data_IF_600265518056
#
_entry.id   IF_600265518056
#
_cell.length_a   1.000
_cell.length_b   1.000
_cell.length_c   1.000
_cell.angle_alpha   90.00
_cell.angle_beta   90.00
_cell.angle_gamma   90.00
#
_symmetry.space_group_name_H-M   'P 1'
#
loop_
_entity.id
_entity.type
_entity.pdbx_description
1 polymer ?
#
# COMPACT_ATOMS: atom_id res chain seq x y z
N UNK A 1 -14.31 -17.37 -7.06
CA UNK A 1 -13.58 -17.46 -5.52
C UNK A 1 -13.73 -16.23 -4.88
N UNK A 2 -14.85 -15.61 -3.71
CA UNK A 2 -15.20 -14.57 -3.41
C UNK A 2 -13.70 -13.42 -2.99
N UNK A 3 -13.52 -12.39 -3.85
CA UNK A 3 -12.38 -11.68 -3.00
C UNK A 3 -12.97 -11.21 -1.20
N UNK A 4 -11.25 -11.36 -0.64
CA UNK A 4 -11.88 -11.32 0.23
C UNK A 4 -11.96 -9.80 0.65
N UNK A 5 -13.27 -9.03 1.05
CA UNK A 5 -13.15 -7.72 0.38
C UNK A 5 -12.23 -6.44 1.53
N UNK A 6 -11.91 -7.08 2.60
CA UNK A 6 -10.76 -6.34 3.29
C UNK A 6 -9.26 -6.67 2.96
N UNK A 7 -9.11 -7.44 2.19
CA UNK A 7 -7.91 -7.90 1.61
C UNK A 7 -7.87 -6.75 0.39
N UNK A 8 -9.05 -6.89 -0.83
CA UNK A 8 -9.27 -5.65 -1.66
C UNK A 8 -9.31 -3.99 -1.30
N UNK A 9 -9.86 -3.87 -0.03
CA UNK A 9 -9.08 -2.33 0.47
C UNK A 9 -7.80 -2.50 0.72
N UNK A 10 -7.54 -3.31 1.60
CA UNK A 10 -5.73 -3.13 1.84
C UNK A 10 -5.16 -3.70 0.81
N UNK A 11 -5.26 -3.97 -0.12
CA UNK A 11 -4.23 -3.80 -1.49
C UNK A 11 -4.61 -2.34 -2.52
N UNK A 12 -6.32 -2.40 -2.34
CA UNK A 12 -6.26 -0.58 -3.43
C UNK A 12 -5.42 0.30 -1.73
N UNK A 13 -5.62 0.63 -1.10
CA UNK A 13 -4.39 1.52 -0.52
C UNK A 13 -3.13 1.07 0.03
N UNK A 14 -2.62 0.23 -0.12
CA UNK A 14 -0.90 -0.21 -0.94
C UNK A 14 -0.65 0.44 -1.51
N UNK A 15 -1.33 0.33 -3.01
CA UNK A 15 -0.68 0.76 -3.92
C UNK A 15 -1.31 2.31 -4.29
N UNK A 16 -2.35 3.21 -3.26
CA UNK A 16 -2.75 4.43 -3.44
C UNK A 16 -1.19 5.29 -3.57
N UNK A 17 -1.21 6.29 -4.32
CA UNK A 17 -0.48 7.60 -4.89
C UNK A 17 1.15 6.16 -5.57
N UNK A 18 0.90 5.06 -6.14
CA UNK A 18 2.28 4.46 -6.05
C UNK A 18 2.77 4.61 -7.53
N UNK A 19 1.56 4.82 -8.77
CA UNK A 19 1.93 5.27 -9.96
C UNK A 19 0.81 6.25 -10.16
N UNK A 20 1.35 7.71 -9.97
CA UNK A 20 -0.01 8.41 -10.77
C UNK A 20 -0.14 8.58 -12.03
N UNK A 21 -1.70 8.97 -12.25
CA UNK A 21 -2.46 8.61 -13.85
C UNK A 21 -1.32 10.57 -14.41
N UNK A 22 -0.97 10.22 -15.58
CA UNK A 22 -0.97 9.34 -16.95
C UNK A 22 -0.16 8.07 -16.97
N UNK A 23 0.57 7.59 -15.48
CA UNK A 23 0.84 6.03 -15.36
C UNK A 23 1.98 5.59 -16.17
N UNK A 24 3.16 6.90 -16.45
CA UNK A 24 3.66 6.30 -17.12
C UNK A 24 5.00 7.09 -16.58
N UNK A 25 6.67 6.45 -17.02
CA UNK A 25 7.89 7.15 -16.29
C UNK A 25 8.28 8.52 -16.44
N UNK A 26 7.30 8.76 -17.77
CA UNK A 26 7.81 10.66 -18.03
C UNK A 26 7.19 11.31 -17.88
N UNK A 27 5.91 11.11 -16.96
CA UNK A 27 5.08 12.18 -16.23
C UNK A 27 6.08 12.51 -15.08
N UNK A 28 5.38 13.76 -15.13
CA UNK A 28 6.46 15.10 -13.84
C UNK A 28 5.95 14.39 -12.51
N UNK A 29 4.65 13.91 -12.44
CA UNK A 29 4.01 13.72 -11.00
C UNK A 29 4.52 12.00 -10.30
N UNK A 30 5.40 11.06 -11.72
CA UNK A 30 6.14 9.69 -11.57
C UNK A 30 7.44 10.06 -11.04
N UNK A 31 8.41 11.11 -11.25
CA UNK A 31 9.51 11.49 -10.63
C UNK A 31 9.35 11.75 -9.50
N UNK A 32 8.49 11.74 -8.72
CA UNK A 32 8.59 12.12 -7.30
C UNK A 32 7.79 11.22 -6.64
N UNK A 33 7.72 9.67 -6.49
CA UNK A 33 6.84 8.37 -5.86
C UNK A 33 6.87 8.74 -3.92
N UNK A 34 5.57 7.97 -4.11
CA UNK A 34 5.52 7.70 -2.27
C UNK A 34 5.17 9.09 -1.71
N UNK A 35 4.01 9.43 -1.82
CA UNK A 35 3.96 10.50 -1.37
C UNK A 35 2.98 10.48 0.04
N UNK A 36 2.47 9.46 0.63
CA UNK A 36 2.04 8.67 1.88
C UNK A 36 2.35 7.47 2.18
N UNK A 37 2.10 7.57 3.84
CA UNK A 37 2.98 6.39 4.90
C UNK A 37 4.01 5.75 4.77
N UNK A 38 5.91 7.09 4.46
CA UNK A 38 6.40 6.13 3.81
C UNK A 38 6.88 6.31 5.33
N UNK A 39 7.71 5.10 5.78
CA UNK A 39 8.49 4.70 6.91
C UNK A 39 9.85 5.30 6.50
N UNK A 40 10.55 6.28 6.98
CA UNK A 40 12.08 6.17 6.06
C UNK A 40 12.85 5.93 7.23
N UNK A 41 14.53 5.68 6.85
CA UNK A 41 15.33 5.10 7.54
C UNK A 41 15.74 6.47 9.02
N UNK A 42 15.89 5.68 9.86
CA UNK A 42 16.11 6.82 11.29
C UNK A 42 17.51 8.20 10.64
N UNK A 43 18.05 7.17 10.16
CA UNK A 43 19.44 8.55 10.03
C UNK A 43 19.02 9.57 8.80
N UNK A 44 18.40 9.02 7.91
CA UNK A 44 17.58 10.41 7.16
C UNK A 44 16.60 11.18 7.90
N UNK A 45 15.81 10.89 8.77
CA UNK A 45 14.63 11.49 9.06
C UNK A 45 15.13 12.44 9.94
N UNK A 46 16.14 12.01 11.27
CA UNK A 46 16.40 13.03 12.28
C UNK A 46 17.33 14.08 11.76
N UNK A 47 15.75 14.80 12.26
CA UNK A 47 16.29 16.74 11.83
C UNK A 47 15.37 17.10 11.01
N UNK A 48 14.70 16.29 10.45
CA UNK A 48 13.56 16.38 9.35
C UNK A 48 11.98 16.38 10.29
N UNK A 49 11.28 17.05 9.80
CA UNK A 49 9.63 16.49 9.91
C UNK A 49 8.56 15.81 8.92
N UNK A 50 9.27 16.38 8.07
CA UNK A 50 8.22 15.51 6.29
C UNK A 50 8.57 14.09 6.01
N UNK A 51 9.70 13.45 6.68
CA UNK A 51 9.87 12.26 6.43
C UNK A 51 10.23 11.05 7.93
N UNK A 52 9.01 10.41 7.97
CA UNK A 52 8.63 9.95 9.10
C UNK A 52 9.89 8.70 9.45
N UNK A 53 10.20 8.40 10.61
CA UNK A 53 11.43 6.75 10.57
C UNK A 53 10.48 5.70 11.50
N UNK A 54 9.13 6.39 11.67
CA UNK A 54 8.34 5.65 12.97
C UNK A 54 6.71 6.21 12.64
N UNK A 55 5.67 4.49 12.60
CA UNK A 55 4.55 5.20 12.27
C UNK A 55 3.92 4.26 13.55
N UNK A 56 2.61 5.11 14.18
CA UNK A 56 1.84 4.67 15.09
C UNK A 56 0.51 4.36 15.05
N UNK A 57 -0.19 3.19 15.20
CA UNK A 57 -1.58 2.97 15.55
C UNK A 57 -1.74 3.02 17.10
N UNK A 58 -3.17 3.37 17.65
CA UNK A 58 -3.26 3.01 18.84
C UNK A 58 -5.12 2.92 18.63
N UNK A 59 -5.44 1.74 19.20
CA UNK A 59 -6.66 1.50 18.40
C UNK A 59 -7.48 0.44 19.76
N UNK A 60 -8.76 0.91 20.13
CA UNK A 60 -8.96 -0.08 20.99
C UNK A 60 -10.07 -1.07 21.31
N UNK A 61 -10.16 -2.11 22.03
CA UNK A 61 -10.41 -3.73 21.43
C UNK A 61 -11.01 -4.23 23.14
N UNK A 62 -12.38 -4.07 22.85
CA UNK A 62 -13.71 -4.74 23.59
C UNK A 62 -12.95 -6.24 23.17
N UNK A 63 -12.97 -7.13 24.76
CA UNK A 63 -13.24 -8.60 24.99
C UNK A 63 -12.68 -9.08 26.60
N UNK A 64 -12.63 -10.44 26.30
CA UNK A 64 -12.01 -11.20 27.31
C UNK A 64 -10.76 -11.71 27.94
N UNK A 65 -10.74 -12.83 28.29
CA UNK A 65 -9.48 -13.83 28.70
C UNK A 65 -9.43 -14.78 27.65
N UNK A 66 -10.27 -14.51 26.31
CA UNK A 66 -10.54 -15.89 25.28
C UNK A 66 -10.11 -14.66 24.10
N UNK A 67 -9.98 -13.19 24.05
CA UNK A 67 -9.63 -12.44 23.36
C UNK A 67 -8.52 -12.25 22.51
N UNK A 68 -8.62 -12.86 21.54
CA UNK A 68 -6.72 -12.60 20.51
C UNK A 68 -6.56 -11.91 19.25
N UNK A 69 -5.88 -10.92 18.95
CA UNK A 69 -5.71 -10.39 17.88
C UNK A 69 -4.17 -10.87 16.96
N UNK A 70 -4.61 -11.02 15.89
CA UNK A 70 -4.09 -10.88 14.67
C UNK A 70 -3.49 -9.90 13.98
N UNK A 71 -2.39 -9.42 14.00
CA UNK A 71 -1.51 -7.84 13.41
C UNK A 71 -0.45 -8.49 11.86
N UNK A 72 -0.79 -7.82 10.89
CA UNK A 72 0.22 -8.16 10.20
C UNK A 72 0.41 -6.36 9.51
N UNK A 73 1.47 -6.32 9.63
CA UNK A 73 1.97 -4.76 8.36
C UNK A 73 2.54 -5.31 7.57
N UNK A 74 2.40 -4.48 6.60
CA UNK A 74 2.09 -4.11 4.98
C UNK A 74 2.99 -3.46 4.91
N UNK A 75 3.78 -3.47 3.71
CA UNK A 75 4.36 -2.31 3.40
C UNK A 75 5.11 -2.79 1.56
N UNK A 76 5.33 -1.67 1.08
CA UNK A 76 5.41 -1.95 -0.26
C UNK A 76 7.58 -1.38 -0.21
N UNK A 77 8.38 -2.52 -1.09
CA UNK A 77 9.60 -2.20 -1.14
C UNK A 77 10.29 -1.99 -2.22
N UNK A 78 10.97 -0.85 -2.72
CA UNK A 78 11.62 -0.09 -3.92
C UNK A 78 12.04 -1.56 -4.52
N UNK A 79 12.31 -1.75 -5.34
CA UNK A 79 13.13 -2.69 -6.82
C UNK A 79 13.13 -1.54 -7.75
N UNK A 80 14.85 -1.99 -8.23
CA UNK A 80 15.68 -1.15 -9.36
C UNK A 80 15.17 -2.19 -10.19
N UNK A 81 14.51 -2.40 -10.88
CA UNK A 81 14.60 -2.92 -12.39
C UNK A 81 15.49 -1.98 -13.03
N UNK A 82 16.66 -2.77 -13.95
CA UNK A 82 17.45 -2.67 -14.75
C UNK A 82 17.57 -3.46 -15.95
N UNK A 83 17.17 -2.90 -17.16
CA UNK A 83 17.25 -3.93 -18.44
C UNK A 83 18.76 -3.98 -18.85
N UNK A 84 18.78 -5.36 -19.69
CA UNK A 84 20.39 -5.19 -20.11
C UNK A 84 20.38 -5.94 -21.85
N UNK A 85 20.42 -4.94 -22.74
CA UNK A 85 20.98 -5.18 -23.45
C UNK A 85 22.14 -6.48 -24.56
N UNK A 86 21.70 -7.38 -25.40
CA UNK A 86 22.70 -8.35 -25.46
C UNK A 86 23.40 -7.56 -26.84
N UNK A 87 24.57 -7.60 -26.52
CA UNK A 87 25.46 -6.59 -27.50
C UNK A 87 26.75 -7.71 -27.79
N UNK A 88 27.39 -7.34 -28.66
CA UNK A 88 29.06 -8.17 -29.54
C UNK A 88 29.52 -7.78 -27.95
N UNK A 89 29.64 -7.53 -26.69
CA UNK A 89 30.20 -7.17 -25.92
C UNK A 89 29.51 -8.00 -24.65
N UNK A 90 28.62 -8.44 -24.68
CA UNK A 90 27.54 -9.28 -23.96
C UNK A 90 26.60 -8.32 -23.16
N UNK A 91 26.40 -8.62 -22.11
CA UNK A 91 25.14 -7.31 -21.07
C UNK A 91 25.16 -6.08 -20.88
N UNK A 92 24.62 -5.17 -21.53
CA UNK A 92 24.94 -3.74 -21.26
C UNK A 92 23.27 -3.29 -21.00
N UNK A 93 24.05 -2.31 -19.44
CA UNK A 93 22.47 -1.57 -19.06
C UNK A 93 22.10 -0.23 -20.03
N UNK A 94 20.53 -0.58 -20.29
CA UNK A 94 20.17 0.06 -21.28
C UNK A 94 18.44 0.64 -20.82
N UNK A 95 18.20 1.86 -21.10
CA UNK A 95 16.85 2.55 -20.50
C UNK A 95 15.91 2.21 -20.96
N UNK A 96 15.50 1.58 -21.94
CA UNK A 96 14.93 0.97 -22.99
C UNK A 96 15.01 -0.25 -23.70
N UNK A 97 14.20 -1.53 -23.71
CA UNK A 97 14.66 -2.27 -24.63
C UNK A 97 13.18 -2.80 -25.21
N UNK A 98 13.36 -3.43 -26.53
CA UNK A 98 12.43 -3.89 -28.01
C UNK A 98 12.35 -5.20 -27.74
N UNK A 99 11.53 -6.05 -26.93
CA UNK A 99 11.26 -7.49 -26.91
C UNK A 99 10.01 -8.07 -27.97
N UNK A 100 10.57 -7.84 -29.14
CA UNK A 100 9.42 -8.32 -29.98
C UNK A 100 8.26 -7.36 -30.42
N UNK A 101 7.15 -7.13 -30.07
CA UNK A 101 6.16 -5.85 -30.25
C UNK A 101 6.11 -4.86 -28.73
N UNK A 102 6.57 -5.34 -28.00
CA UNK A 102 7.02 -4.84 -26.59
C UNK A 102 7.72 -4.56 -26.14
N UNK A 103 7.62 -2.67 -25.60
CA UNK A 103 8.94 -1.95 -25.35
C UNK A 103 9.26 -1.79 -23.61
N UNK A 104 9.90 -2.51 -22.86
CA UNK A 104 10.46 -2.60 -21.99
C UNK A 104 10.90 -1.20 -21.11
N UNK A 105 11.29 -0.63 -20.40
CA UNK A 105 11.40 0.08 -19.82
C UNK A 105 12.47 0.00 -18.39
N UNK A 106 13.39 0.41 -18.32
CA UNK A 106 14.12 0.79 -16.89
C UNK A 106 13.69 1.65 -16.00
N UNK A 107 13.58 1.13 -15.25
CA UNK A 107 12.52 1.45 -13.85
C UNK A 107 12.49 1.17 -12.20
N UNK A 108 12.10 1.69 -11.39
CA UNK A 108 12.04 1.32 -9.82
C UNK A 108 10.54 0.46 -9.57
N UNK A 109 10.46 -0.77 -9.55
CA UNK A 109 8.82 -1.60 -9.24
C UNK A 109 9.00 -1.02 -7.61
N UNK A 110 7.48 -1.41 -6.93
CA UNK A 110 7.07 -1.82 -5.94
C UNK A 110 6.68 -3.50 -5.59
N UNK A 111 7.67 -3.76 -4.86
CA UNK A 111 7.44 -5.42 -4.10
C UNK A 111 6.99 -5.18 -2.82
N UNK A 112 5.60 -6.07 -2.96
CA UNK A 112 4.55 -6.44 -1.25
C UNK A 112 5.92 -7.12 -0.45
N UNK A 113 6.07 -6.64 0.48
CA UNK A 113 6.30 -7.02 1.78
C UNK A 113 4.61 -6.83 3.04
N UNK A 114 5.02 -8.03 3.89
CA UNK A 114 3.85 -8.11 4.74
C UNK A 114 5.11 -9.65 6.35
N UNK A 115 4.45 -9.17 6.85
CA UNK A 115 5.23 -9.05 8.40
C UNK A 115 4.22 -9.45 8.89
N UNK A 116 4.00 -10.57 9.94
CA UNK A 116 2.74 -11.07 10.86
C UNK A 116 3.65 -11.18 12.15
N UNK A 117 2.86 -10.48 13.33
CA UNK A 117 3.25 -10.48 14.31
C UNK A 117 2.81 -11.26 15.32
N UNK A 118 3.47 -12.05 16.53
CA UNK A 118 2.98 -12.93 17.23
C UNK A 118 1.55 -12.61 17.78
N UNK A 119 0.75 -13.37 17.97
CA UNK A 119 -1.17 -13.06 18.27
C UNK A 119 -0.98 -12.13 19.90
N UNK A 120 -1.44 -11.06 19.95
CA UNK A 120 -1.56 -10.01 21.40
C UNK A 120 -2.68 -10.94 22.03
N UNK A 121 -2.41 -11.12 23.16
CA UNK A 121 -3.71 -11.48 24.17
C UNK A 121 -3.99 -10.18 25.14
N UNK A 122 -5.11 -9.23 24.84
CA UNK A 122 -4.93 -8.02 25.34
C UNK A 122 -4.92 -7.93 26.74
N UNK A 123 -6.18 -9.10 27.49
CA UNK A 123 -6.21 -9.61 28.58
C UNK A 123 -4.73 -10.08 29.35
N UNK A 124 -3.69 -10.17 29.10
CA UNK A 124 -2.53 -10.88 29.74
C UNK A 124 -1.52 -9.75 28.87
N UNK A 125 -1.30 -8.58 29.52
CA UNK A 125 -0.57 -7.61 29.24
C UNK A 125 1.15 -8.38 29.30
N UNK A 126 1.72 -8.94 28.33
CA UNK A 126 2.93 -8.97 28.52
C UNK A 126 3.81 -7.75 28.45
N UNK A 127 5.35 -7.85 28.33
CA UNK A 127 6.03 -6.87 28.40
C UNK A 127 5.72 -6.67 26.48
N UNK A 128 6.32 -5.37 26.16
CA UNK A 128 5.87 -5.28 25.01
C UNK A 128 6.30 -5.77 23.96
N UNK A 129 6.11 -6.74 22.94
CA UNK A 129 6.62 -7.70 22.18
C UNK A 129 7.23 -6.85 20.92
N UNK A 130 8.25 -7.47 20.18
CA UNK A 130 9.07 -6.87 18.81
C UNK A 130 8.99 -7.75 18.45
N UNK A 131 8.67 -7.76 17.10
CA UNK A 131 8.67 -8.94 15.72
C UNK A 131 9.78 -7.67 14.96
N UNK A 132 10.48 -8.19 14.42
CA UNK A 132 11.75 -7.72 13.47
C UNK A 132 11.10 -8.00 12.14
N UNK A 133 11.58 -6.55 11.31
CA UNK A 133 11.65 -6.88 10.18
C UNK A 133 12.90 -6.77 9.37
N UNK A 134 12.84 -7.81 8.52
CA UNK A 134 14.81 -8.14 7.66
C UNK A 134 13.92 -8.69 6.24
N UNK A 135 14.66 -7.53 5.33
CA UNK A 135 14.97 -7.79 4.40
C UNK A 135 16.07 -8.33 3.62
N UNK A 136 16.95 -9.15 3.36
CA UNK A 136 18.12 -8.78 3.26
C UNK A 136 18.64 -8.42 1.71
N UNK A 137 19.62 -7.60 1.49
CA UNK A 137 19.54 -7.38 0.04
C UNK A 137 19.34 -8.59 -0.74
N UNK A 138 19.39 -8.42 -2.16
CA UNK A 138 19.29 -9.22 -3.06
C UNK A 138 19.26 -8.74 -4.83
N UNK A 139 19.37 -9.54 -5.67
CA UNK A 139 19.54 -9.43 -7.26
C UNK A 139 19.03 -10.27 -7.73
N UNK A 140 17.57 -10.21 -8.92
CA UNK A 140 17.14 -11.30 -9.34
C UNK A 140 17.39 -10.88 -10.85
N UNK A 141 17.82 -11.81 -11.92
CA UNK A 141 18.14 -11.95 -13.21
C UNK A 141 16.85 -12.97 -14.01
N UNK A 142 16.45 -12.01 -15.36
CA UNK A 142 15.88 -12.63 -15.71
C UNK A 142 15.92 -12.57 -17.44
N UNK A 143 16.18 -13.89 -18.09
CA UNK A 143 16.76 -13.85 -19.46
C UNK A 143 14.89 -13.31 -20.57
N UNK A 144 15.20 -12.16 -21.49
CA UNK A 144 14.59 -11.68 -22.19
C UNK A 144 14.99 -12.37 -23.36
N UNK A 145 13.81 -13.20 -23.93
CA UNK A 145 14.27 -13.46 -25.59
C UNK A 145 13.04 -13.49 -26.57
N UNK A 146 13.41 -13.47 -27.76
CA UNK A 146 12.53 -12.96 -28.84
C UNK A 146 11.65 -14.13 -29.32
N UNK A 147 10.44 -14.27 -29.90
CA UNK A 147 9.63 -14.95 -30.65
C UNK A 147 10.62 -15.93 -31.06
N UNK A 148 11.68 -16.09 -31.48
CA UNK A 148 12.34 -17.55 -32.35
C UNK A 148 13.40 -17.88 -31.05
N UNK A 149 12.80 -17.82 -29.41
CA UNK A 149 13.68 -18.16 -28.20
C UNK A 149 15.23 -17.57 -28.20
N UNK A 150 15.78 -16.68 -29.36
CA UNK A 150 16.91 -15.99 -28.96
C UNK A 150 17.14 -15.44 -28.21
N UNK A 151 17.89 -14.98 -26.94
CA UNK A 151 18.20 -13.99 -26.14
C UNK A 151 18.54 -12.78 -27.12
N UNK A 152 17.86 -11.54 -26.70
CA UNK A 152 17.87 -10.55 -26.86
C UNK A 152 18.37 -9.60 -26.13
N UNK A 153 18.08 -10.03 -24.50
CA UNK A 153 18.59 -9.01 -23.03
C UNK A 153 18.38 -9.68 -22.18
N UNK A 154 18.35 -9.18 -20.93
CA UNK A 154 18.02 -9.49 -19.44
C UNK A 154 17.58 -8.75 -18.89
N UNK A 155 16.43 -8.99 -17.67
CA UNK A 155 16.35 -7.82 -17.15
C UNK A 155 16.60 -8.47 -15.51
N UNK A 156 17.19 -7.07 -14.93
CA UNK A 156 18.06 -7.12 -13.84
C UNK A 156 17.32 -6.56 -12.60
N UNK A 157 17.27 -7.17 -11.53
CA UNK A 157 16.16 -6.55 -10.27
C UNK A 157 17.31 -6.88 -9.11
N UNK A 158 17.12 -5.20 -8.54
CA UNK A 158 18.26 -5.40 -7.50
C UNK A 158 17.36 -4.68 -6.24
N UNK A 159 17.75 -5.17 -4.53
CA UNK A 159 16.96 -4.25 -4.00
C UNK A 159 17.98 -3.73 -2.70
N UNK A 160 17.70 -2.59 -2.32
CA UNK A 160 18.45 -2.72 -1.07
C UNK A 160 18.41 -3.81 0.16
N UNK A 161 19.07 -3.32 1.45
CA UNK A 161 18.47 -4.28 2.74
C UNK A 161 17.41 -3.41 3.81
N UNK A 162 16.35 -4.48 4.17
CA UNK A 162 15.73 -3.28 4.91
C UNK A 162 15.38 -3.38 6.36
N UNK A 163 15.84 -3.21 7.23
CA UNK A 163 15.70 -3.38 8.81
C UNK A 163 14.56 -2.53 9.72
N UNK A 164 14.06 -3.38 10.62
CA UNK A 164 12.99 -2.52 11.26
C UNK A 164 12.55 -3.23 12.27
N UNK A 165 11.14 -2.83 13.14
CA UNK A 165 10.80 -3.58 14.03
C UNK A 165 9.27 -3.27 13.94
N UNK A 166 8.76 -4.02 14.54
CA UNK A 166 7.17 -3.89 14.76
C UNK A 166 6.92 -3.74 16.56
N UNK A 167 6.71 -3.01 17.59
CA UNK A 167 6.72 -3.26 18.57
C UNK A 167 5.31 -3.24 18.80
N UNK A 168 4.70 -4.18 19.87
CA UNK A 168 3.26 -4.72 19.91
C UNK A 168 3.18 -4.18 21.57
N UNK A 169 1.84 -3.79 21.85
CA UNK A 169 1.77 -3.34 23.31
C UNK A 169 0.18 -3.47 23.72
N UNK A 170 -0.15 -4.13 24.65
CA UNK A 170 -1.64 -3.81 25.26
C UNK A 170 -1.23 -2.98 26.60
N UNK A 171 -2.25 -2.29 26.33
CA UNK A 171 -2.96 -1.65 28.33
C UNK A 171 -4.36 -2.08 28.95
N UNK A 172 -4.50 -2.38 29.55
CA UNK A 172 -6.27 -2.44 30.47
C UNK A 172 -6.52 -1.33 30.94
N UNK A 173 -7.92 -0.29 30.46
CA UNK A 173 -8.29 0.71 30.74
C UNK A 173 -9.11 0.74 31.04
N UNK A 174 -10.12 -0.18 31.24
CA UNK A 174 -10.85 -0.65 32.69
C UNK A 174 -11.40 -2.08 31.88
N UNK A 175 -12.33 -2.50 33.27
CA UNK A 175 -12.61 -4.36 32.62
C UNK A 175 -13.63 -4.29 30.92
N UNK A 176 -12.80 -5.30 30.37
CA UNK A 176 -13.53 -5.56 29.27
C UNK A 176 -12.77 -4.49 27.86
N UNK A 177 -12.02 -3.50 28.31
CA UNK A 177 -11.55 -2.59 27.45
C UNK A 177 -10.05 -2.70 27.76
N UNK A 178 -9.70 -2.62 26.27
CA UNK A 178 -7.96 -2.43 25.92
C UNK A 178 -7.58 -1.60 24.88
N UNK A 179 -6.39 -0.94 25.38
CA UNK A 179 -5.80 -0.13 24.22
C UNK A 179 -4.67 -0.92 23.88
N UNK A 180 -4.75 -1.21 22.07
CA UNK A 180 -3.54 -2.00 21.49
C UNK A 180 -2.81 -0.74 21.05
N UNK A 181 -1.37 -0.42 21.08
CA UNK A 181 -0.47 0.09 20.34
C UNK A 181 0.33 -1.04 19.18
N UNK A 182 0.32 -0.31 18.18
CA UNK A 182 1.24 -0.76 17.31
C UNK A 182 2.19 0.29 16.44
N UNK A 183 3.60 -0.12 16.90
CA UNK A 183 4.99 0.81 16.44
C UNK A 183 5.71 0.56 15.57
N UNK A 184 5.19 0.79 14.19
CA UNK A 184 6.53 0.07 12.98
C UNK A 184 7.79 1.27 12.98
N UNK A 185 8.94 1.13 13.28
CA UNK A 185 10.38 1.68 13.24
C UNK A 185 11.43 1.29 11.91
N UNK A 186 11.68 2.15 11.07
CA UNK A 186 12.68 1.87 10.35
C UNK A 186 14.04 1.91 10.68
N UNK A 187 14.78 0.83 10.91
CA UNK A 187 16.21 1.27 11.60
C UNK A 187 17.11 0.58 10.98
N UNK A 188 16.94 0.88 9.10
CA UNK A 188 18.12 0.80 8.41
C UNK A 188 18.62 1.22 8.34
N UNK A 189 20.22 0.95 7.89
CA UNK A 189 21.34 1.65 8.23
C UNK A 189 21.31 2.48 7.02
N UNK A 190 21.71 4.10 6.99
CA UNK A 190 21.60 4.66 6.53
C UNK A 190 22.79 5.90 6.04
N UNK A 191 23.23 5.67 5.18
CA UNK A 191 24.24 6.81 4.74
C UNK A 191 24.63 7.65 3.79
N UNK A 192 23.43 7.69 2.81
CA UNK A 192 22.58 8.06 1.54
C UNK A 192 22.59 9.78 2.19
N UNK A 193 22.56 11.00 1.28
CA UNK A 193 22.32 12.41 1.18
C UNK A 193 21.07 13.16 0.50
N UNK A 194 20.10 12.31 -0.41
CA UNK A 194 19.22 12.80 -1.00
C UNK A 194 18.10 11.87 -0.32
N UNK A 195 16.57 12.27 -0.66
CA UNK A 195 15.15 11.84 -0.40
C UNK A 195 15.00 10.44 -1.34
N UNK A 196 15.41 10.53 -2.75
CA UNK A 196 15.40 9.30 -3.56
C UNK A 196 16.07 8.48 -3.64
N UNK A 197 17.54 8.20 -3.06
CA UNK A 197 18.20 7.18 -2.34
C UNK A 197 17.44 6.87 -1.05
N UNK A 198 17.01 7.56 -0.05
CA UNK A 198 16.52 7.23 1.60
C UNK A 198 15.12 6.12 0.83
N UNK A 199 14.07 6.19 -0.03
CA UNK A 199 13.20 6.01 -0.70
C UNK A 199 13.28 4.31 -0.74
N UNK A 200 14.59 4.21 -1.43
CA UNK A 200 14.92 2.44 -1.44
C UNK A 200 15.25 2.02 -0.19
N UNK A 201 15.61 2.35 0.63
CA UNK A 201 15.34 1.40 2.06
C UNK A 201 14.31 2.39 2.80
N UNK A 202 12.95 2.61 1.89
CA UNK A 202 11.87 2.94 2.90
C UNK A 202 11.06 1.81 3.06
N UNK A 203 9.77 2.02 4.34
CA UNK A 203 8.99 0.91 4.08
C UNK A 203 7.73 1.76 3.35
N UNK A 204 7.26 1.73 2.15
CA UNK A 204 6.56 2.58 1.13
C UNK A 204 5.41 1.98 1.32
N UNK A 205 4.18 3.44 1.76
CA UNK A 205 2.43 2.70 1.68
C UNK A 205 2.72 1.73 2.98
N UNK A 206 3.36 2.06 4.10
CA UNK A 206 3.28 1.01 5.17
C UNK A 206 1.62 1.23 6.04
N UNK A 207 0.87 0.00 6.13
CA UNK A 207 -0.30 0.10 6.73
C UNK A 207 -0.39 -1.26 7.48
N UNK A 208 -1.13 -0.89 8.74
CA UNK A 208 -1.32 -2.69 9.39
C UNK A 208 -3.14 -2.76 9.39
N UNK A 209 -3.00 -4.20 9.28
CA UNK A 209 -4.58 -5.39 9.54
C UNK A 209 -4.61 -5.49 10.66
N UNK A 210 -5.82 -5.07 11.66
CA UNK A 210 -5.57 -6.19 12.58
C UNK A 210 -6.90 -7.17 12.26
N UNK A 211 -6.53 -8.37 13.23
CA UNK A 211 -7.78 -9.21 13.14
C UNK A 211 -8.15 -9.94 14.69
N UNK A 212 -9.55 -9.12 15.10
CA UNK A 212 -10.28 -9.95 16.66
C UNK A 212 -10.34 -10.98 16.55
N UNK A 213 -10.32 -11.88 17.40
CA UNK A 213 -11.24 -13.13 17.82
C UNK A 213 -11.81 -12.76 19.03
N UNK A 214 -13.01 -13.30 19.02
CA UNK A 214 -13.60 -13.41 20.92
C UNK A 214 -13.85 -11.67 21.41
N UNK A 215 -13.52 -10.82 20.29
CA UNK A 215 -13.69 -9.24 20.64
C UNK A 215 -14.24 -8.64 19.59
N UNK A 216 -14.41 -7.31 20.17
CA UNK A 216 -14.53 -6.13 18.56
C UNK A 216 -13.96 -4.89 18.96
N UNK A 217 -13.42 -4.75 17.45
CA UNK A 217 -12.70 -3.24 17.62
C UNK A 217 -14.06 -2.13 18.04
N UNK A 218 -13.16 -0.94 18.47
CA UNK A 218 -14.11 0.15 18.67
C UNK A 218 -13.88 1.14 17.75
N UNK A 219 -14.68 1.59 17.09
CA UNK A 219 -14.81 2.75 15.76
C UNK A 219 -14.18 4.16 16.77
N UNK A 220 -13.29 4.32 15.89
CA UNK A 220 -12.24 5.99 16.02
C UNK A 220 -13.11 7.02 15.65
N UNK A 221 -13.60 6.70 14.92
CA UNK A 221 -14.17 7.73 14.01
C UNK A 221 -15.92 8.19 14.22
N UNK A 222 -16.66 6.99 15.10
CA UNK A 222 -17.96 7.34 15.41
C UNK A 222 -17.69 6.47 16.17
N UNK A 223 -17.84 6.63 17.74
CA UNK A 223 -17.65 5.85 18.79
C UNK A 223 -18.54 6.63 19.32
N UNK A 224 -18.96 4.76 20.69
CA UNK A 224 -20.22 5.36 21.46
C UNK A 224 -19.59 6.35 22.43
N UNK A 225 -20.76 6.93 23.24
CA UNK A 225 -20.59 7.93 23.93
C UNK A 225 -19.87 7.26 24.40
N UNK A 226 -19.71 6.24 25.80
CA UNK A 226 -19.08 5.98 26.36
C UNK A 226 -17.99 6.12 26.54
N UNK A 227 -17.54 5.78 25.67
CA UNK A 227 -15.71 5.50 25.02
C UNK A 227 -14.86 6.87 24.55
N UNK A 228 -15.62 8.02 24.21
CA UNK A 228 -14.74 9.05 23.66
C UNK A 228 -13.78 9.56 24.74
N UNK A 229 -13.47 9.15 25.57
CA UNK A 229 -12.71 9.83 26.38
C UNK A 229 -11.58 9.33 26.21
N UNK A 230 -11.35 7.56 26.29
CA UNK A 230 -10.44 6.39 25.81
C UNK A 230 -10.43 6.72 24.43
N UNK A 231 -10.96 6.73 23.48
CA UNK A 231 -10.76 6.98 22.08
C UNK A 231 -9.91 8.02 21.92
N UNK A 232 -10.06 9.58 22.65
CA UNK A 232 -9.40 10.70 22.64
C UNK A 232 -7.95 10.33 23.05
N UNK A 233 -7.98 9.40 23.93
CA UNK A 233 -6.71 9.38 24.18
C UNK A 233 -5.30 8.54 23.43
N UNK A 234 -6.46 7.89 22.29
CA UNK A 234 -5.49 7.30 21.52
C UNK A 234 -4.29 8.21 21.00
N UNK A 235 -3.62 7.42 20.41
CA UNK A 235 -2.43 8.37 19.27
C UNK A 235 -1.70 7.63 18.01
N UNK A 236 -2.28 8.10 16.82
CA UNK A 236 -1.94 7.73 15.87
C UNK A 236 -1.26 8.94 15.45
N UNK A 237 -0.30 8.25 14.18
CA UNK A 237 1.02 8.86 13.62
C UNK A 237 1.08 8.74 12.37
N UNK A 238 1.15 9.12 11.61
CA UNK A 238 1.23 8.69 9.99
C UNK A 238 0.21 7.82 9.08
N UNK A 239 -1.52 7.58 10.10
CA UNK A 239 -1.94 6.79 9.71
C UNK A 239 -3.16 6.67 11.09
N UNK A 240 -4.41 6.12 9.99
CA UNK A 240 -5.56 6.56 10.64
C UNK A 240 -6.58 5.23 10.96
N UNK A 241 -6.68 4.42 11.61
CA UNK A 241 -7.10 3.02 12.27
C UNK A 241 -8.81 3.56 11.71
N UNK A 242 -9.28 2.77 11.08
CA UNK A 242 -11.07 2.46 10.29
C UNK A 242 -11.40 0.75 10.83
N UNK A 243 -12.54 0.97 10.56
CA UNK A 243 -13.22 -0.12 10.36
C UNK A 243 -13.56 -0.84 8.85
N UNK A 244 -12.95 -2.13 9.10
CA UNK A 244 -13.36 -2.77 8.19
C UNK A 244 -14.16 -4.24 7.46
N UNK A 245 -14.56 -4.12 6.51
CA UNK A 245 -16.09 -5.80 6.39
C UNK A 245 -17.23 -4.99 6.04
N UNK A 246 -18.08 -5.94 6.47
CA UNK A 246 -19.63 -5.65 6.02
C UNK A 246 -19.79 -4.77 7.75
N UNK A 247 -21.12 -3.55 7.02
CA UNK A 247 -21.40 -3.11 8.31
C UNK A 247 -21.88 -3.40 9.54
N UNK A 248 -21.17 -3.23 10.51
CA UNK A 248 -21.46 -3.89 11.90
C UNK A 248 -20.29 -4.95 12.50
N UNK A 249 -19.68 -5.21 11.38
CA UNK A 249 -18.51 -6.07 11.68
C UNK A 249 -17.61 -5.07 12.10
N UNK A 250 -17.22 -5.70 13.23
CA UNK A 250 -15.98 -5.34 14.12
C UNK A 250 -14.60 -6.10 14.58
N UNK A 251 -14.69 -6.87 13.57
CA UNK A 251 -13.49 -8.22 13.55
C UNK A 251 -12.50 -7.48 13.09
N UNK A 252 -12.53 -6.56 12.20
CA UNK A 252 -11.09 -5.94 11.70
C UNK A 252 -11.07 -4.88 11.61
N UNK A 253 -9.94 -4.07 11.53
CA UNK A 253 -9.82 -2.76 11.46
C UNK A 253 -8.48 -2.63 10.67
N UNK A 254 -8.14 -1.86 9.57
CA UNK A 254 -7.16 -1.32 8.86
C UNK A 254 -6.75 0.29 9.24
N UNK A 255 -5.29 0.26 9.57
CA UNK A 255 -5.03 1.80 10.09
C UNK A 255 -4.04 1.57 8.61
N UNK A 256 -3.99 2.49 7.90
CA UNK A 256 -3.95 3.17 6.56
C UNK A 256 -3.11 4.45 6.95
N UNK A 257 -2.19 5.11 5.49
CA UNK A 257 -1.86 6.32 5.55
C UNK A 257 -2.73 7.01 5.34
N UNK A 258 -4.00 6.61 4.66
CA UNK A 258 -5.17 7.57 4.32
C UNK A 258 -6.04 7.53 4.76
N UNK A 259 -7.01 8.69 4.68
CA UNK A 259 -8.19 9.01 5.63
C UNK A 259 -8.98 8.22 5.11
N UNK A 260 -10.17 7.34 5.98
CA UNK A 260 -10.75 6.56 5.27
C UNK A 260 -12.00 6.57 6.17
N UNK A 261 -13.10 6.34 6.11
CA UNK A 261 -14.65 6.26 6.68
C UNK A 261 -14.54 4.54 7.15
N UNK A 262 -15.15 4.17 7.96
CA UNK A 262 -15.83 3.37 8.52
C UNK A 262 -16.48 2.42 7.24
N UNK A 263 -15.97 1.42 7.49
CA UNK A 263 -16.68 0.69 5.80
C UNK A 263 -16.74 0.98 4.38
N UNK A 264 -15.37 1.59 4.81
CA UNK A 264 -14.89 2.02 3.34
C UNK A 264 -15.08 1.10 2.22
N UNK A 265 -15.49 1.07 1.06
CA UNK A 265 -15.94 0.24 0.04
C UNK A 265 -15.32 0.68 -1.32
N UNK A 266 -14.50 -0.22 -1.75
CA UNK A 266 -14.24 -0.01 -3.46
C UNK A 266 -15.59 0.02 -3.86
N UNK A 267 -16.00 1.44 -5.01
CA UNK A 267 -16.92 1.60 -5.68
C UNK A 267 -16.78 -0.10 -6.79
N UNK A 268 -18.40 -0.65 -6.75
CA UNK A 268 -18.28 -1.88 -7.82
C UNK A 268 -18.22 -1.55 -8.89
N UNK A 269 -18.60 -0.13 -9.39
CA UNK A 269 -19.06 0.11 -10.84
C UNK A 269 -17.08 0.66 -11.37
N UNK A 270 -16.32 0.45 -10.35
CA UNK A 270 -14.87 0.83 -10.43
C UNK A 270 -14.41 -0.49 -11.42
N UNK A 271 -13.84 -0.28 -12.54
CA UNK A 271 -13.16 -1.50 -13.38
C UNK A 271 -11.94 -1.80 -12.34
N UNK A 272 -11.53 -1.53 -11.58
CA UNK A 272 -11.04 -1.73 -10.20
C UNK A 272 -9.33 -1.16 -9.89
N UNK A 273 -8.61 -1.71 -9.53
CA UNK A 273 -7.82 -0.70 -8.27
C UNK A 273 -7.31 0.31 -9.35
N UNK A 274 -7.68 1.46 -9.48
CA UNK A 274 -6.48 2.88 -10.26
C UNK A 274 -5.57 3.10 -10.09
N UNK A 275 -4.83 2.82 -8.67
CA UNK A 275 -4.26 3.72 -7.44
C UNK A 275 -5.05 5.14 -6.78
N UNK A 276 -6.37 5.07 -7.26
CA UNK A 276 -6.94 6.34 -6.48
C UNK A 276 -8.34 5.55 -6.88
N UNK A 277 -8.70 5.05 -5.73
CA UNK A 277 -9.87 3.90 -5.01
C UNK A 277 -10.79 5.14 -4.84
N UNK A 278 -11.17 6.55 -5.18
CA UNK A 278 -11.92 7.56 -4.45
C UNK A 278 -12.72 7.54 -5.43
N UNK A 279 -13.28 8.54 -6.68
CA UNK A 279 -14.24 9.17 -7.17
C UNK A 279 -14.19 9.86 -8.58
N UNK A 280 -12.79 8.99 -9.23
CA UNK A 280 -12.60 9.55 -10.49
C UNK A 280 -12.29 8.31 -11.53
N UNK A 281 -13.23 7.56 -11.34
CA UNK A 281 -12.78 5.97 -11.98
C UNK A 281 -13.06 6.59 -13.81
N UNK A 282 -14.21 7.23 -14.23
CA UNK A 282 -14.68 7.53 -15.61
C UNK A 282 -14.08 8.12 -16.53
N UNK A 283 -13.64 9.80 -15.77
CA UNK A 283 -13.09 10.92 -16.30
C UNK A 283 -11.33 9.87 -16.47
N UNK A 284 -10.82 9.47 -15.51
CA UNK A 284 -9.02 8.51 -15.63
C UNK A 284 -9.13 7.70 -16.63
N UNK A 285 -10.43 6.46 -16.71
CA UNK A 285 -10.83 5.80 -17.93
C UNK A 285 -10.77 6.45 -19.13
N UNK A 286 -11.60 7.38 -19.48
CA UNK A 286 -11.88 8.22 -20.78
C UNK A 286 -10.06 8.88 -20.99
N UNK A 287 -9.60 9.36 -20.20
CA UNK A 287 -8.15 10.05 -20.06
C UNK A 287 -7.70 9.13 -21.17
N UNK A 288 -7.04 7.46 -20.04
CA UNK A 288 -6.13 6.60 -20.17
C UNK A 288 -6.39 6.28 -22.04
N UNK A 289 -7.77 6.22 -22.04
CA UNK A 289 -8.58 5.39 -23.81
C UNK A 289 -7.84 6.65 -24.95
N UNK A 290 -7.78 8.69 -23.84
CA UNK A 290 -7.84 8.89 -25.34
C UNK A 290 -6.03 9.08 -25.14
N UNK A 291 -4.94 8.41 -24.81
CA UNK A 291 -3.65 8.57 -24.75
C UNK A 291 -3.24 8.21 -26.11
N UNK A 292 -2.19 8.78 -26.34
CA UNK A 292 -1.31 8.55 -27.64
C UNK A 292 -1.04 6.74 -28.08
N UNK A 293 -1.25 6.39 -28.75
CA UNK A 293 -0.09 5.31 -29.06
C UNK A 293 0.82 4.87 -28.71
N UNK A 294 1.88 6.33 -28.88
CA UNK A 294 3.99 6.14 -28.01
C UNK A 294 3.05 6.55 -26.75
N UNK A 295 1.91 6.78 -25.61
CA UNK A 295 1.81 6.94 -24.71
C UNK A 295 1.41 5.62 -23.99
N UNK A 296 0.26 4.84 -24.80
CA UNK A 296 0.23 4.14 -24.36
C UNK A 296 1.46 2.79 -24.27
N UNK A 297 2.25 2.50 -25.54
CA UNK A 297 3.02 1.91 -25.60
C UNK A 297 4.31 2.24 -23.85
N UNK A 298 4.37 3.34 -23.65
CA UNK A 298 5.47 3.11 -22.76
C UNK A 298 4.59 2.96 -21.41
N UNK A 299 3.67 3.47 -21.11
CA UNK A 299 2.47 3.06 -20.17
C UNK A 299 2.39 1.37 -19.94
N UNK A 300 2.34 0.44 -21.34
CA UNK A 300 2.79 -1.07 -20.72
C UNK A 300 4.07 -1.26 -20.58
N UNK A 301 5.10 -0.39 -21.15
CA UNK A 301 6.07 -0.85 -20.60
C UNK A 301 6.82 -0.59 -19.10
N UNK A 302 6.49 0.58 -19.10
CA UNK A 302 6.47 1.02 -17.61
C UNK A 302 6.66 0.29 -16.77
N UNK A 303 5.63 -0.27 -16.16
CA UNK A 303 5.20 -1.16 -14.76
C UNK A 303 3.94 -2.27 -14.87
N UNK A 304 4.41 -3.73 -14.63
CA UNK A 304 3.25 -4.53 -15.23
C UNK A 304 2.10 -4.12 -14.65
N UNK A 305 1.72 -3.37 -13.26
CA UNK A 305 0.56 -3.29 -12.78
C UNK A 305 -0.28 -1.89 -13.82
N UNK A 306 0.66 -1.10 -14.33
CA UNK A 306 -0.03 0.04 -15.30
C UNK A 306 -0.13 -0.37 -16.42
N UNK A 307 0.26 -1.43 -16.92
CA UNK A 307 0.02 -2.52 -18.25
C UNK A 307 -1.39 -3.10 -18.11
N UNK A 308 -1.50 -3.98 -16.60
CA UNK A 308 -2.60 -4.32 -16.12
C UNK A 308 -3.90 -3.35 -16.22
N UNK A 309 -3.90 -1.92 -16.02
CA UNK A 309 -4.60 -0.78 -15.73
C UNK A 309 -5.20 -0.67 -17.13
N UNK A 310 -4.15 -0.89 -18.47
CA UNK A 310 -4.49 -0.23 -19.65
C UNK A 310 -5.38 -1.27 -20.32
N UNK A 311 -4.19 -2.93 -20.62
CA UNK A 311 -5.23 -3.78 -20.77
C UNK A 311 -6.48 -3.84 -20.15
N UNK A 312 -7.02 -3.76 -19.33
CA UNK A 312 -8.16 -3.49 -18.59
C UNK A 312 -9.06 -2.54 -19.01
N UNK A 313 -8.93 -1.53 -19.06
CA UNK A 313 -9.53 -0.34 -19.69
C UNK A 313 -9.77 -0.09 -21.22
N UNK A 314 -8.92 -1.04 -22.31
CA UNK A 314 -8.72 -1.00 -23.69
C UNK A 314 -9.93 -2.32 -24.08
N UNK A 315 -9.90 -3.41 -23.00
CA UNK A 315 -11.26 -4.01 -23.04
C UNK A 315 -12.39 -3.78 -22.65
N UNK A 316 -12.89 -2.62 -21.72
CA UNK A 316 -14.19 -2.12 -21.43
C UNK A 316 -15.27 -2.21 -22.87
N UNK A 317 -16.25 -3.06 -22.46
CA UNK A 317 -17.56 -2.92 -23.73
C UNK A 317 -18.10 -1.64 -23.03
N UNK A 318 -19.13 -0.96 -24.09
CA UNK A 318 -19.65 0.06 -24.78
C UNK A 318 -20.32 0.18 -23.32
N UNK A 319 -21.33 -0.45 -23.09
CA UNK A 319 -21.88 -1.22 -21.63
C UNK A 319 -21.70 -0.93 -20.37
N UNK A 320 -20.00 -1.60 -20.05
CA UNK A 320 -19.08 -1.05 -18.84
C UNK A 320 -18.99 0.40 -19.09
N UNK A 321 -18.49 0.79 -20.25
CA UNK A 321 -18.27 1.93 -20.48
C UNK A 321 -19.49 3.09 -19.88
N UNK A 322 -20.44 3.11 -20.21
CA UNK A 322 -21.95 3.55 -19.82
C UNK A 322 -22.11 3.18 -18.71
N UNK A 323 -21.90 2.07 -17.65
CA UNK A 323 -21.98 2.52 -16.60
C UNK A 323 -21.76 2.66 -15.49
N UNK A 324 -20.13 3.42 -16.20
CA UNK A 324 -19.24 4.70 -15.24
C UNK A 324 -19.78 5.81 -15.22
N UNK A 325 -21.17 5.97 -15.66
CA UNK A 325 -21.64 7.51 -15.67
C UNK A 325 -22.04 7.90 -14.41
N UNK A 326 -22.49 7.22 -13.71
CA UNK A 326 -22.78 7.38 -12.12
C UNK A 326 -24.29 7.81 -11.89
N UNK A 327 -24.81 6.89 -10.89
CA UNK A 327 -25.97 7.23 -10.42
C UNK A 327 -25.56 7.96 -8.98
N UNK A 328 -25.63 9.26 -9.22
CA UNK A 328 -25.45 10.33 -7.70
C UNK A 328 -25.94 9.56 -6.61
N UNK A 329 -24.53 9.33 -5.94
CA UNK A 329 -25.40 8.95 -4.43
C UNK A 329 -25.84 10.17 -3.75
N UNK A 330 -26.79 10.38 -3.75
CA UNK A 330 -27.81 11.33 -2.80
C UNK A 330 -27.09 11.80 -1.06
N UNK A 331 -26.31 12.62 -1.37
CA UNK A 331 -25.18 12.77 0.09
C UNK A 331 -27.20 12.82 1.57
N UNK A 332 -26.86 11.56 2.13
CA UNK A 332 -28.09 11.73 2.80
C UNK A 332 -27.66 13.05 4.19
N UNK A 333 -28.38 13.78 4.04
CA UNK A 333 -28.86 15.02 4.53
C UNK A 333 -29.41 14.58 6.03
N UNK A 334 -28.11 14.65 6.93
CA UNK A 334 -28.45 14.73 8.67
C UNK A 334 -29.69 15.38 8.84
N UNK A 335 -30.66 15.31 8.45
CA UNK A 335 -31.47 16.51 9.24
C UNK A 335 -31.45 16.39 10.79
N UNK A 336 -30.87 17.46 10.99
CA UNK A 336 -31.46 17.85 13.15
C UNK A 336 -32.68 17.99 12.82
N UNK A 337 -33.27 16.81 13.81
CA UNK A 337 -34.52 17.34 14.74
C UNK A 337 -34.65 17.28 15.51
#
# INVERSE_FOLDING_TARGET
>A
MSVDPVRAIADAVLYEGYILWPYRRSATKNRQRWTFGGVYPRAHSEGRDDDPWTMQTDCLVEGGADTEVEVRVRFLQVVERQLLEETAHGLEPVDQLAVGDELLLSWEEAREREVAVPVIRPHSPESPRVAAVEVPEGTEHEELTDAAGARVGATARAWRPLRGSVTTSSTALRPGLFRLRIRIANESPWKGADREDALKQTFASAHTVLRVKGGAFVSLTDPPEELLDEVASCRNQGTWPVLVGEPGDRSTLLSAPIILEDYAQIAPESPGDLFDGGEIDQLLTLNILGLTDEEKREMRGTDPRAREILERTENLSPEELMGLHGRFRELQSVRRS
#
